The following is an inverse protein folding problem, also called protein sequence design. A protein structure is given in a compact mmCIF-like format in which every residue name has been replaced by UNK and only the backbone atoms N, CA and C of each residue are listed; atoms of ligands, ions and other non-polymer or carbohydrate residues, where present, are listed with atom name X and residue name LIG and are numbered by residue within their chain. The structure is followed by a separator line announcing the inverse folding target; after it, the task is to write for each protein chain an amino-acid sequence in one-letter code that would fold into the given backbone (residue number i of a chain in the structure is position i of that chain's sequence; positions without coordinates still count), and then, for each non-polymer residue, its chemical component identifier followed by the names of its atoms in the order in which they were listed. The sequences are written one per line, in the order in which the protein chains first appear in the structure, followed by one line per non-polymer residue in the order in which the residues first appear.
data_IF_615275752859
#
_entry.id   IF_615275752859
#
_cell.length_a   1.000
_cell.length_b   1.000
_cell.length_c   1.000
_cell.angle_alpha   90.00
_cell.angle_beta   90.00
_cell.angle_gamma   90.00
#
_symmetry.space_group_name_H-M   'P 1'
#
loop_
_entity.id
_entity.type
_entity.pdbx_description
1 polymer ?
#
# COMPACT_ATOMS: atom_id res chain seq x y z
N UNK A 1 -16.10 2.83 7.34
CA UNK A 1 -14.79 2.56 8.41
C UNK A 1 -13.71 3.57 8.19
N UNK A 2 -13.37 4.61 9.23
CA UNK A 2 -12.26 5.49 9.49
C UNK A 2 -11.12 4.77 8.75
N UNK A 3 -10.33 5.21 7.81
CA UNK A 3 -9.21 4.48 7.28
C UNK A 3 -8.20 4.79 8.29
N UNK A 4 -8.10 5.57 9.39
CA UNK A 4 -6.99 6.32 10.04
C UNK A 4 -7.39 5.44 11.56
N UNK A 5 -8.43 4.69 11.74
CA UNK A 5 -8.50 4.05 13.35
C UNK A 5 -7.49 2.90 13.46
N UNK A 6 -6.62 2.34 13.19
CA UNK A 6 -5.95 1.93 13.38
C UNK A 6 -4.57 2.89 14.16
N UNK A 7 -4.58 3.76 13.37
CA UNK A 7 -3.50 4.88 13.83
C UNK A 7 -3.89 5.48 15.34
N UNK A 8 -5.11 6.08 15.24
CA UNK A 8 -6.17 6.67 16.84
C UNK A 8 -5.67 5.55 17.72
N UNK A 9 -5.75 3.73 17.08
CA UNK A 9 -5.81 2.94 18.77
C UNK A 9 -4.38 2.82 19.22
N UNK A 10 -3.26 3.13 17.36
CA UNK A 10 -2.07 2.78 18.25
C UNK A 10 -1.76 3.78 19.22
N UNK A 11 -1.83 4.96 18.94
CA UNK A 11 -1.95 6.55 19.70
C UNK A 11 -2.59 6.26 21.54
N UNK A 12 -3.80 6.06 21.06
CA UNK A 12 -4.31 5.61 22.51
C UNK A 12 -3.48 4.21 23.19
N UNK A 13 -2.68 3.38 22.57
CA UNK A 13 -1.94 2.27 23.21
C UNK A 13 -0.15 2.98 23.43
N UNK A 14 -0.30 4.31 23.09
CA UNK A 14 1.51 4.65 23.11
C UNK A 14 2.35 4.07 22.81
N UNK A 15 1.55 3.35 21.57
CA UNK A 15 2.53 2.96 20.42
C UNK A 15 3.59 4.17 19.60
N UNK A 16 2.63 4.92 19.62
CA UNK A 16 2.96 5.79 18.70
C UNK A 16 2.98 7.02 19.23
N UNK A 17 3.93 8.20 19.21
CA UNK A 17 3.66 9.64 19.92
C UNK A 17 2.68 10.92 18.92
N UNK A 18 2.12 11.24 19.76
CA UNK A 18 1.11 13.00 19.31
C UNK A 18 1.94 13.34 17.97
N UNK A 19 3.21 13.28 17.82
CA UNK A 19 3.68 14.25 16.99
C UNK A 19 3.92 13.21 15.64
N UNK A 20 3.99 12.03 15.63
CA UNK A 20 3.41 11.29 14.59
C UNK A 20 1.91 11.22 14.40
N UNK A 21 1.08 10.56 15.20
CA UNK A 21 -0.05 11.11 15.26
C UNK A 21 -0.74 12.09 13.94
N UNK A 22 -0.04 13.92 14.03
CA UNK A 22 -0.52 15.01 13.89
C UNK A 22 -0.34 15.11 12.65
N UNK A 23 1.30 14.43 12.30
CA UNK A 23 2.05 14.48 11.07
C UNK A 23 1.01 13.82 9.91
N UNK A 24 0.81 12.04 10.27
CA UNK A 24 -0.43 11.32 9.72
C UNK A 24 -1.69 12.22 9.07
N UNK A 25 -2.52 12.67 10.40
CA UNK A 25 -3.50 13.28 10.12
C UNK A 25 -3.35 14.62 9.11
N UNK A 26 -2.37 15.37 9.34
CA UNK A 26 -2.67 16.69 8.47
C UNK A 26 -1.78 16.27 7.13
N UNK A 27 -1.19 15.36 6.54
CA UNK A 27 -0.81 14.77 5.55
C UNK A 27 -1.57 13.84 4.92
N UNK A 28 -3.04 13.42 5.34
CA UNK A 28 -3.45 12.41 5.55
C UNK A 28 -4.64 12.59 3.99
N UNK A 29 -4.64 14.10 3.54
CA UNK A 29 -5.25 14.61 2.48
C UNK A 29 -4.50 14.46 1.63
N UNK A 30 -3.64 14.19 1.12
CA UNK A 30 -2.56 13.95 0.01
C UNK A 30 -3.23 12.00 -0.45
N UNK A 31 -3.44 11.52 0.58
CA UNK A 31 -3.85 9.75 -0.10
C UNK A 31 -5.19 10.14 -0.52
N UNK A 32 -6.10 11.04 0.61
CA UNK A 32 -7.41 11.14 -0.58
C UNK A 32 -7.40 11.98 -1.98
N UNK A 33 -6.53 12.72 -2.10
CA UNK A 33 -6.20 13.27 -3.31
C UNK A 33 -5.56 12.29 -4.46
N UNK A 34 -4.94 11.46 -4.25
CA UNK A 34 -4.19 10.40 -4.62
C UNK A 34 -5.67 9.44 -5.37
N UNK A 35 -6.25 8.72 -4.15
CA UNK A 35 -7.67 7.97 -4.62
C UNK A 35 -8.47 8.47 -5.56
N UNK A 36 -8.80 9.65 -5.31
CA UNK A 36 -9.76 10.75 -6.10
C UNK A 36 -9.11 10.75 -7.40
N UNK A 37 -7.73 10.64 -7.62
CA UNK A 37 -7.40 10.92 -8.90
C UNK A 37 -7.41 9.32 -9.58
N UNK A 38 -6.80 8.55 -9.20
CA UNK A 38 -7.35 7.54 -9.16
C UNK A 38 -8.54 7.13 -10.04
N UNK A 39 -9.55 7.11 -8.73
CA UNK A 39 -10.70 7.14 -9.41
C UNK A 39 -11.13 7.84 -10.49
N UNK A 40 -10.68 8.80 -10.59
CA UNK A 40 -11.02 9.86 -12.29
C UNK A 40 -10.24 9.50 -13.26
N UNK A 41 -8.98 8.90 -12.66
CA UNK A 41 -8.66 8.50 -13.90
C UNK A 41 -8.88 6.96 -14.79
N UNK A 42 -9.11 6.27 -13.79
CA UNK A 42 -9.63 4.51 -14.41
C UNK A 42 -11.44 4.72 -14.57
N UNK A 43 -11.95 5.26 -13.96
CA UNK A 43 -13.56 5.29 -14.21
C UNK A 43 -13.92 4.55 -12.94
N UNK A 44 -13.23 3.98 -12.01
CA UNK A 44 -13.41 2.42 -11.33
C UNK A 44 -13.52 3.43 -9.81
N UNK A 45 -14.47 2.92 -8.71
CA UNK A 45 -14.03 2.92 -7.73
C UNK A 45 -12.77 2.76 -6.54
N UNK A 46 -12.50 3.22 -5.80
CA UNK A 46 -11.11 2.54 -5.12
C UNK A 46 -11.94 1.66 -4.00
N UNK A 47 -11.21 0.63 -4.14
CA UNK A 47 -10.91 -0.32 -2.91
C UNK A 47 -11.36 -0.17 -1.33
N UNK A 48 -12.04 -0.25 -0.41
CA UNK A 48 -11.95 -0.04 1.22
C UNK A 48 -9.80 -0.05 1.15
N UNK A 49 -9.67 0.66 1.77
CA UNK A 49 -8.12 0.76 2.18
C UNK A 49 -8.16 1.71 3.80
N UNK A 50 -7.40 1.09 4.52
CA UNK A 50 -6.90 1.63 5.84
C UNK A 50 -5.45 1.80 6.04
N UNK A 51 -5.07 2.73 6.72
CA UNK A 51 -4.01 3.06 7.37
C UNK A 51 -3.12 2.39 8.22
N UNK A 52 -2.46 1.71 8.04
CA UNK A 52 -1.59 0.63 9.12
C UNK A 52 -0.22 1.72 9.95
N UNK A 53 -0.72 1.74 11.42
CA UNK A 53 0.46 2.12 12.10
C UNK A 53 1.96 1.70 11.92
N UNK A 54 2.19 0.14 11.34
CA UNK A 54 3.42 -0.26 11.20
C UNK A 54 4.18 0.08 9.91
N UNK A 55 5.41 -0.23 9.96
CA UNK A 55 6.48 -0.56 8.98
C UNK A 55 5.79 -2.14 8.65
N UNK A 56 5.64 -2.13 7.40
CA UNK A 56 5.62 -3.30 6.54
C UNK A 56 7.04 -3.82 6.02
N UNK A 57 7.64 -5.06 6.77
CA UNK A 57 8.90 -5.57 6.26
C UNK A 57 8.60 -6.78 5.31
N UNK A 58 8.99 -6.41 4.46
CA UNK A 58 9.02 -7.99 3.57
C UNK A 58 10.96 -8.60 3.27
N UNK A 59 10.17 -9.98 4.08
CA UNK A 59 11.84 -10.64 4.08
C UNK A 59 11.14 -11.84 3.63
N UNK A 60 12.50 -12.45 2.67
CA UNK A 60 12.61 -13.65 2.06
C UNK A 60 13.58 -14.47 3.07
N UNK A 61 13.23 -15.93 4.03
CA UNK A 61 13.81 -15.99 5.01
C UNK A 61 15.27 -16.10 4.81
N UNK A 62 15.57 -16.29 3.05
CA UNK A 62 16.83 -16.78 2.81
C UNK A 62 17.34 -15.59 2.33
N UNK A 63 17.14 -14.10 2.36
CA UNK A 63 17.93 -12.92 1.60
C UNK A 63 18.13 -12.26 2.75
N UNK A 64 19.04 -11.68 2.99
CA UNK A 64 19.21 -10.30 3.94
C UNK A 64 18.82 -8.96 3.27
N UNK A 65 18.06 -8.72 2.00
CA UNK A 65 17.53 -7.54 1.70
C UNK A 65 16.13 -7.81 2.37
N UNK A 66 16.29 -6.74 3.08
CA UNK A 66 14.77 -6.42 3.99
C UNK A 66 14.53 -5.20 3.14
N UNK A 67 13.42 -5.54 2.54
CA UNK A 67 13.16 -4.59 1.47
C UNK A 67 11.57 -3.98 3.04
N UNK A 68 11.35 -2.29 2.60
CA UNK A 68 10.09 -2.02 3.07
C UNK A 68 8.95 -1.76 2.14
N UNK A 69 7.80 -2.09 2.25
CA UNK A 69 6.73 -2.20 2.28
C UNK A 69 6.33 -0.86 2.54
N UNK A 70 5.72 -0.42 1.60
CA UNK A 70 4.79 1.11 2.17
C UNK A 70 3.33 1.10 1.69
N UNK A 71 2.65 0.13 1.08
CA UNK A 71 1.63 -0.91 1.27
C UNK A 71 1.31 -2.04 0.57
N UNK A 72 0.40 -2.89 0.69
CA UNK A 72 -0.08 -4.15 0.43
C UNK A 72 -1.80 -4.13 -0.43
N UNK A 73 -1.80 -4.65 -1.23
CA UNK A 73 -3.04 -5.22 -1.47
C UNK A 73 -3.27 -6.40 -0.74
N UNK A 74 -4.43 -6.82 0.10
CA UNK A 74 -4.44 -7.87 0.42
C UNK A 74 -6.13 -8.55 0.44
N UNK A 75 -6.45 -10.11 0.63
CA UNK A 75 -7.61 -10.62 0.58
C UNK A 75 -7.48 -10.85 2.19
N UNK A 76 -9.13 -10.23 2.44
CA UNK A 76 -9.73 -10.96 3.89
C UNK A 76 -11.31 -11.37 3.58
N UNK A 77 -11.04 -12.99 4.00
CA UNK A 77 -12.12 -13.63 4.37
C UNK A 77 -13.08 -12.61 6.00
N UNK A 78 -13.91 -12.08 5.62
CA UNK A 78 -15.17 -11.77 6.29
C UNK A 78 -16.51 -12.66 5.71
N UNK A 79 -17.17 -12.86 7.26
CA UNK A 79 -18.28 -13.39 7.04
C UNK A 79 -18.60 -14.40 5.73
N UNK A 80 -17.35 -15.55 5.29
CA UNK A 80 -17.19 -16.03 3.88
C UNK A 80 -17.19 -15.35 2.61
N UNK A 81 -16.80 -14.34 3.26
CA UNK A 81 -17.12 -13.19 1.49
C UNK A 81 -14.97 -13.13 1.48
N UNK A 82 -14.76 -13.14 0.49
CA UNK A 82 -13.23 -12.49 0.65
C UNK A 82 -13.39 -11.29 -0.30
N UNK A 83 -13.25 -10.33 0.55
CA UNK A 83 -12.95 -8.81 0.61
C UNK A 83 -11.60 -8.44 0.55
N UNK A 84 -10.84 -7.68 -0.99
CA UNK A 84 -9.75 -7.13 -1.26
C UNK A 84 -9.60 -6.08 -0.88
N UNK A 85 -8.46 -5.50 0.22
CA UNK A 85 -8.50 -4.36 0.96
C UNK A 85 -6.90 -3.81 0.30
N UNK A 86 -6.62 -2.23 0.66
CA UNK A 86 -5.29 -2.02 0.48
C UNK A 86 -4.79 -1.43 1.67
N UNK A 87 -3.93 -2.20 2.46
CA UNK A 87 -3.01 -1.27 3.50
C UNK A 87 -1.96 -0.73 2.95
N UNK A 88 -1.88 0.56 3.85
CA UNK A 88 -0.88 2.32 3.51
C UNK A 88 -0.17 1.74 4.59
N UNK A 89 0.99 1.98 4.82
CA UNK A 89 1.87 2.10 5.96
C UNK A 89 2.06 4.00 5.97
N UNK A 90 1.74 3.81 7.96
CA UNK A 90 1.63 5.09 7.98
C UNK A 90 3.22 6.43 8.33
N UNK A 91 4.48 5.29 7.81
CA UNK A 91 5.27 6.05 7.39
C UNK A 91 5.34 6.38 5.95
N UNK A 92 4.97 6.02 4.94
CA UNK A 92 4.79 6.52 3.67
C UNK A 92 3.66 7.80 3.80
N UNK A 93 2.19 7.71 4.81
CA UNK A 93 1.49 8.76 4.77
C UNK A 93 2.37 10.01 5.33
N UNK A 94 3.22 9.96 6.39
CA UNK A 94 4.20 10.73 7.14
C UNK A 94 5.01 11.48 6.44
N UNK A 95 5.93 10.44 5.49
CA UNK A 95 7.23 10.94 4.92
C UNK A 95 7.02 11.10 3.28
N UNK A 96 6.05 10.50 2.66
CA UNK A 96 6.14 9.89 1.13
C UNK A 96 5.61 11.36 0.75
N UNK A 97 6.44 12.12 -0.47
CA UNK A 97 6.34 12.82 -0.86
C UNK A 97 4.79 12.45 -1.98
N UNK A 98 4.20 13.40 -2.41
CA UNK A 98 2.69 13.35 -3.08
C UNK A 98 2.64 12.32 -3.99
N UNK A 99 4.02 12.71 -5.13
CA UNK A 99 3.97 11.96 -6.51
C UNK A 99 4.52 10.67 -6.15
N UNK A 100 4.70 10.09 -4.45
CA UNK A 100 5.33 8.66 -4.50
C UNK A 100 4.11 8.53 -3.55
N UNK A 101 3.27 8.95 -3.22
CA UNK A 101 2.17 8.58 -2.16
C UNK A 101 0.87 8.11 -3.38
N UNK A 102 1.08 8.88 -4.76
CA UNK A 102 0.02 9.00 -5.67
C UNK A 102 0.40 7.13 -6.42
N UNK A 103 1.89 7.93 -6.94
CA UNK A 103 2.46 5.95 -7.53
C UNK A 103 2.48 5.27 -6.56
N UNK A 104 2.35 5.12 -5.74
CA UNK A 104 1.92 3.82 -4.64
C UNK A 104 0.43 3.22 -4.98
N UNK A 105 -0.04 4.51 -4.55
CA UNK A 105 -1.37 4.13 -4.69
C UNK A 105 -1.75 3.46 -5.47
N UNK A 106 -1.38 3.68 -6.85
CA UNK A 106 -2.07 3.38 -8.46
C UNK A 106 -1.49 2.10 -8.86
N UNK A 107 0.00 1.40 -8.06
CA UNK A 107 0.56 0.34 -8.03
C UNK A 107 -0.53 -0.57 -7.35
N UNK A 108 -0.83 -0.34 -5.74
CA UNK A 108 -1.47 -0.99 -5.20
C UNK A 108 -3.03 -1.35 -5.88
N UNK A 109 -3.25 -0.52 -6.34
CA UNK A 109 -4.72 -0.72 -7.36
C UNK A 109 -4.57 -1.21 -8.63
N UNK A 110 -3.53 -1.56 -9.12
CA UNK A 110 -3.53 -2.28 -10.25
C UNK A 110 -3.36 -4.03 -9.62
N UNK A 111 -2.55 -4.26 -8.57
CA UNK A 111 -2.65 -5.54 -7.86
C UNK A 111 -3.93 -5.52 -7.57
N UNK A 112 -4.75 -4.44 -7.00
CA UNK A 112 -6.75 -4.92 -6.89
C UNK A 112 -7.01 -5.55 -7.69
N UNK A 113 -7.51 -4.46 -9.18
CA UNK A 113 -7.84 -5.12 -10.03
C UNK A 113 -7.27 -6.66 -10.65
N UNK A 114 -6.16 -6.73 -10.99
CA UNK A 114 -6.02 -8.18 -10.93
C UNK A 114 -6.12 -9.45 -10.25
N UNK A 115 -5.78 -8.69 -8.64
CA UNK A 115 -6.82 -9.81 -8.18
C UNK A 115 -8.21 -10.41 -8.04
N UNK A 116 -9.26 -9.24 -8.35
CA UNK A 116 -10.30 -8.98 -8.64
C UNK A 116 -10.90 -10.15 -9.63
N UNK A 117 -10.15 -9.47 -10.73
CA UNK A 117 -9.95 -10.53 -12.10
C UNK A 117 -9.66 -11.84 -12.06
N UNK A 118 -8.91 -12.48 -11.22
CA UNK A 118 -8.70 -13.51 -11.03
C UNK A 118 -9.35 -14.38 -10.26
N UNK A 119 -9.92 -13.93 -9.30
CA UNK A 119 -11.45 -14.61 -8.38
C UNK A 119 -12.07 -14.11 -8.28
N UNK A 120 -12.37 -13.61 -10.17
CA UNK A 120 -14.01 -13.92 -10.67
C UNK A 120 -13.70 -14.48 -11.55
N UNK A 121 -12.39 -14.89 -12.07
CA UNK A 121 -12.48 -16.08 -13.01
C UNK A 121 -12.55 -17.60 -12.48
N UNK A 122 -12.43 -17.70 -10.79
CA UNK A 122 -12.31 -18.93 -10.39
C UNK A 122 -10.43 -19.37 -10.32
N UNK A 123 -9.78 -18.66 -10.82
CA UNK A 123 -8.12 -19.11 -11.15
C UNK A 123 -7.74 -19.22 -9.92
N UNK A 124 -7.86 -18.47 -8.48
CA UNK A 124 -7.22 -18.87 -7.12
C UNK A 124 -8.71 -19.70 -6.65
N UNK A 125 -7.68 -20.53 -6.32
CA UNK A 125 -8.15 -21.83 -5.41
C UNK A 125 -8.12 -21.36 -3.88
N UNK A 126 -9.13 -21.72 -2.65
CA UNK A 126 -9.08 -21.26 -1.37
C UNK A 126 -8.34 -21.47 -0.36
N UNK A 127 -7.31 -22.68 -0.54
CA UNK A 127 -6.40 -23.19 -0.19
C UNK A 127 -5.00 -21.58 -0.47
N UNK A 128 -4.53 -21.10 -1.81
CA UNK A 128 -4.11 -20.50 -1.98
C UNK A 128 -4.33 -19.19 -1.42
N UNK A 129 -5.47 -18.57 -0.87
CA UNK A 129 -5.97 -17.55 -0.48
C UNK A 129 -6.13 -17.36 0.91
N UNK A 130 -5.91 -18.57 1.69
CA UNK A 130 -5.12 -18.98 3.12
C UNK A 130 -4.20 -19.62 3.59
N UNK A 131 -3.33 -19.42 2.47
CA UNK A 131 -2.22 -19.48 2.91
C UNK A 131 -1.33 -18.25 3.19
N UNK A 132 -0.15 -18.05 3.55
CA UNK A 132 1.17 -16.69 3.30
C UNK A 132 1.61 -16.81 2.28
N UNK A 133 1.62 -17.49 1.48
CA UNK A 133 1.82 -17.99 -0.06
C UNK A 133 1.73 -16.84 -0.69
N UNK A 134 0.27 -16.46 -0.65
CA UNK A 134 -0.47 -15.27 -1.18
C UNK A 134 0.42 -13.76 -1.04
N UNK A 135 1.23 -13.99 0.24
CA UNK A 135 1.89 -12.85 0.48
C UNK A 135 3.01 -12.72 -0.74
N UNK A 136 3.86 -13.97 -0.95
CA UNK A 136 4.88 -14.22 -1.80
C UNK A 136 5.10 -14.01 -2.80
N UNK A 137 3.98 -14.43 -3.64
CA UNK A 137 3.06 -14.66 -5.23
C UNK A 137 2.78 -13.31 -5.31
N UNK A 138 2.07 -12.77 -4.44
CA UNK A 138 1.13 -10.85 -5.11
C UNK A 138 3.15 -10.08 -4.65
N UNK A 139 4.17 -10.34 -3.96
CA UNK A 139 5.46 -9.63 -4.68
C UNK A 139 5.63 -9.27 -5.78
N UNK A 140 6.10 -8.43 -6.13
CA UNK A 140 6.48 -7.63 -7.26
C UNK A 140 7.05 -8.26 -8.33
N UNK A 141 6.51 -9.37 -8.50
CA UNK A 141 6.95 -10.44 -9.51
C UNK A 141 5.59 -10.66 -10.14
N UNK A 142 4.35 -10.19 -10.10
CA UNK A 142 3.28 -10.38 -10.66
C UNK A 142 3.20 -9.81 -11.20
N UNK A 143 2.79 -10.45 -12.75
CA UNK A 143 2.26 -9.83 -14.25
C UNK A 143 1.54 -8.53 -13.91
N UNK A 144 1.69 -7.14 -13.73
CA UNK A 144 0.48 -6.21 -13.39
C UNK A 144 -0.07 -5.87 -14.70
N UNK A 145 -1.60 -5.01 -14.78
CA UNK A 145 -1.71 -4.52 -15.59
C UNK A 145 -1.56 -3.62 -16.06
N UNK A 146 -1.14 -3.42 -17.36
CA UNK A 146 0.05 -2.60 -17.93
C UNK A 146 -1.03 -1.27 -17.57
N UNK A 147 -0.53 0.14 -16.68
CA UNK A 147 -1.09 1.39 -16.46
C UNK A 147 -1.63 1.95 -16.97
N UNK A 148 -1.34 2.34 -18.61
CA UNK A 148 -1.65 2.87 -19.76
C UNK A 148 -2.87 2.42 -20.15
N UNK A 149 -3.45 1.04 -19.87
CA UNK A 149 -4.63 0.40 -20.03
C UNK A 149 -6.11 0.94 -19.18
N UNK A 150 -5.23 1.16 -17.60
CA UNK A 150 -5.80 1.50 -16.41
C UNK A 150 -6.46 2.77 -16.54
N UNK A 151 -5.48 3.86 -16.93
CA UNK A 151 -5.59 5.34 -16.17
C UNK A 151 -5.07 6.33 -17.54
N UNK A 152 -5.97 7.00 -17.59
CA UNK A 152 -5.95 7.92 -18.54
C UNK A 152 -4.76 9.31 -17.94
N UNK A 153 -4.54 9.27 -17.21
CA UNK A 153 -3.75 10.43 -16.08
C UNK A 153 -2.62 10.17 -16.44
N UNK A 154 -1.64 11.23 -17.60
CA UNK A 154 -0.18 11.18 -17.72
C UNK A 154 0.60 11.73 -17.11
N UNK A 155 0.41 12.09 -15.88
CA UNK A 155 1.26 12.60 -14.99
C UNK A 155 1.32 11.51 -14.30
N UNK A 156 0.57 11.23 -13.64
CA UNK A 156 0.46 9.75 -12.57
C UNK A 156 0.73 8.28 -13.55
N UNK A 157 0.27 8.01 -14.69
CA UNK A 157 1.36 7.20 -15.30
C UNK A 157 2.92 7.71 -15.64
N UNK A 158 3.23 9.00 -15.32
CA UNK A 158 5.01 9.84 -15.45
C UNK A 158 5.39 8.94 -13.79
N UNK A 159 4.30 9.38 -12.97
CA UNK A 159 4.53 8.73 -11.67
C UNK A 159 5.08 7.44 -11.13
N UNK A 160 3.83 6.57 -11.95
CA UNK A 160 4.65 5.04 -11.92
C UNK A 160 5.73 4.73 -12.57
N UNK A 161 5.92 5.21 -13.52
CA UNK A 161 7.12 4.78 -14.48
C UNK A 161 8.23 5.12 -13.50
N UNK A 162 8.79 6.37 -13.10
CA UNK A 162 9.47 6.73 -12.53
C UNK A 162 10.11 5.95 -11.23
N UNK A 163 9.01 5.45 -10.61
CA UNK A 163 9.04 4.75 -9.16
C UNK A 163 9.13 3.61 -9.35
N UNK A 164 8.64 2.51 -10.52
CA UNK A 164 8.51 0.94 -10.56
C UNK A 164 9.34 0.72 -11.53
N UNK A 165 10.59 1.30 -11.75
CA UNK A 165 11.29 0.55 -13.18
C UNK A 165 11.36 -0.73 -13.30
N UNK A 166 11.48 -1.13 -12.12
CA UNK A 166 11.92 -2.44 -12.08
C UNK A 166 12.02 -2.78 -10.32
N UNK A 167 10.34 -2.73 -9.80
CA UNK A 167 10.16 -2.68 -8.32
C UNK A 167 10.65 -1.43 -7.91
N UNK A 168 10.11 -0.79 -6.57
CA UNK A 168 9.62 0.39 -5.77
C UNK A 168 11.33 1.05 -5.73
N UNK A 169 11.30 2.28 -6.24
CA UNK A 169 12.99 2.89 -5.74
C UNK A 169 12.45 4.37 -5.69
N UNK A 170 12.80 4.60 -3.93
CA UNK A 170 12.98 5.88 -3.59
C UNK A 170 13.44 6.22 -2.13
N UNK A 171 14.83 6.39 -2.26
CA UNK A 171 15.58 5.79 -1.63
C UNK A 171 15.82 7.26 -0.06
N UNK A 172 14.83 8.47 -0.81
CA UNK A 172 15.07 9.15 0.06
C UNK A 172 14.03 9.17 0.97
N UNK A 173 13.05 8.02 0.36
CA UNK A 173 12.24 8.16 1.32
C UNK A 173 12.43 6.86 2.60
N UNK A 174 13.10 5.92 2.13
CA UNK A 174 13.77 4.90 2.59
C UNK A 174 14.74 5.31 3.61
N UNK A 175 15.62 6.13 3.48
CA UNK A 175 16.36 6.89 4.59
C UNK A 175 15.63 7.76 5.87
N UNK A 176 14.08 8.16 4.89
CA UNK A 176 13.67 8.61 6.36
C UNK A 176 12.48 7.74 7.27
N UNK A 177 12.61 6.97 6.54
CA UNK A 177 11.60 5.85 7.20
C UNK A 177 12.51 5.29 8.32
N UNK A 178 13.67 5.04 7.66
CA UNK A 178 15.08 3.91 8.34
C UNK A 178 15.39 5.05 10.14
N UNK A 179 15.52 6.41 9.88
CA UNK A 179 15.81 7.61 10.44
C UNK A 179 14.76 7.80 11.73
N UNK A 180 13.79 7.86 11.10
CA UNK A 180 12.64 8.79 11.86
C UNK A 180 11.17 7.38 12.19
N UNK A 181 11.61 6.57 11.86
CA UNK A 181 10.69 5.39 11.91
C UNK A 181 11.33 4.50 13.04
N UNK A 182 12.04 3.19 12.07
CA UNK A 182 12.92 2.20 12.82
C UNK A 182 14.04 2.46 13.58
N UNK A 183 14.45 3.70 13.54
CA UNK A 183 15.86 3.99 15.01
C UNK A 183 14.71 4.54 15.80
N UNK A 184 13.88 4.90 15.75
CA UNK A 184 13.00 5.57 16.89
C UNK A 184 11.72 4.22 17.68
N UNK A 185 12.00 3.14 17.20
CA UNK A 185 11.80 1.98 17.70
C UNK A 185 9.74 2.40 17.90
N UNK A 186 9.32 2.33 16.67
CA UNK A 186 8.06 2.50 16.54
C UNK A 186 7.80 1.41 15.68
N UNK A 187 6.20 1.36 15.31
CA UNK A 187 5.65 0.08 14.99
C UNK A 187 6.57 -0.59 14.05
N UNK A 188 6.68 -1.96 14.00
CA UNK A 188 6.98 -2.57 12.44
C UNK A 188 6.46 -3.98 12.62
#
# INVERSE_FOLDING_TARGET
MNPLQKVYNSFEKTEIPKSILELVENRFSIVQEGIQRIENASSIKYPIYFVDPSVIVSGSQNSLDVGILYARTIPLIVNDSVNVVIQISAPLVAYGLKGTIHAILAHEFLHYLELVSRLSKNELLSDEISSNIFENVYSDNTRLLEPRSVFSDKTLLSHITKRFPSGFRDYKLEDKVIKFWIEKKLPT
#
